data_IF_913243374714
#
_entry.id   IF_913243374714
#
_cell.length_a   1.000
_cell.length_b   1.000
_cell.length_c   1.000
_cell.angle_alpha   90.00
_cell.angle_beta   90.00
_cell.angle_gamma   90.00
#
_symmetry.space_group_name_H-M   'P 1'
#
loop_
_entity.id
_entity.type
_entity.pdbx_description
1 polymer ?
#
# COMPACT_ATOMS: atom_id res chain seq x y z
N UNK A 1 -54.83 -22.57 22.76
CA UNK A 1 -55.04 -22.82 21.87
C UNK A 1 -52.88 -22.52 21.21
N UNK A 2 -52.48 -23.69 20.94
CA UNK A 2 -51.35 -23.00 20.70
C UNK A 2 -50.70 -22.49 19.46
N UNK A 3 -49.75 -21.53 19.49
CA UNK A 3 -48.81 -21.50 18.30
C UNK A 3 -48.10 -20.13 18.52
N UNK A 4 -46.59 -20.34 18.29
CA UNK A 4 -45.86 -20.98 18.16
C UNK A 4 -44.38 -20.21 17.31
N UNK A 5 -43.06 -20.11 18.07
CA UNK A 5 -42.05 -19.75 18.02
C UNK A 5 -41.92 -19.82 16.81
N UNK A 6 -41.44 -19.17 15.44
CA UNK A 6 -40.29 -19.31 14.16
C UNK A 6 -39.18 -18.66 14.64
N UNK A 7 -38.44 -19.64 15.51
CA UNK A 7 -36.86 -18.97 15.19
C UNK A 7 -36.50 -18.99 13.75
N UNK A 8 -35.95 -17.80 13.40
CA UNK A 8 -35.24 -17.63 12.17
C UNK A 8 -34.07 -17.90 12.63
N UNK A 9 -33.19 -19.01 12.24
CA UNK A 9 -32.07 -19.22 12.79
C UNK A 9 -31.35 -18.38 11.79
N UNK A 10 -30.41 -17.97 12.92
CA UNK A 10 -29.77 -16.82 12.04
C UNK A 10 -28.27 -17.48 10.91
N UNK A 11 -28.52 -17.36 10.17
CA UNK A 11 -27.45 -17.29 8.69
C UNK A 11 -26.34 -17.25 9.16
N UNK A 12 -25.43 -18.55 9.56
CA UNK A 12 -24.13 -18.52 10.35
C UNK A 12 -23.37 -17.51 9.30
N UNK A 13 -22.59 -16.73 10.29
CA UNK A 13 -21.99 -14.99 10.39
C UNK A 13 -20.69 -15.56 9.38
N UNK A 14 -20.05 -16.60 9.67
CA UNK A 14 -18.44 -16.61 9.34
C UNK A 14 -18.16 -18.15 8.83
N UNK A 15 -17.56 -18.35 7.67
CA UNK A 15 -16.97 -19.36 7.07
C UNK A 15 -16.80 -20.82 8.24
N UNK A 16 -16.15 -20.49 9.15
CA UNK A 16 -16.13 -21.28 10.19
C UNK A 16 -17.15 -22.02 10.94
N UNK A 17 -18.28 -21.20 10.86
CA UNK A 17 -19.52 -21.72 11.80
C UNK A 17 -20.25 -22.26 10.48
N UNK A 18 -20.40 -21.48 9.07
CA UNK A 18 -20.93 -22.33 8.26
C UNK A 18 -20.64 -23.94 7.85
N UNK A 19 -18.97 -23.91 8.00
CA UNK A 19 -18.36 -25.13 7.78
C UNK A 19 -18.84 -26.01 8.96
N UNK A 20 -18.89 -25.78 10.17
CA UNK A 20 -18.95 -26.36 11.26
C UNK A 20 -20.68 -26.84 11.41
N UNK A 21 -21.51 -25.78 11.08
CA UNK A 21 -22.74 -26.30 10.53
C UNK A 21 -23.45 -27.45 9.27
N UNK A 22 -22.74 -27.46 8.43
CA UNK A 22 -22.30 -27.81 6.96
C UNK A 22 -21.48 -29.69 7.57
N UNK A 23 -20.79 -29.79 8.58
CA UNK A 23 -20.38 -30.82 8.79
C UNK A 23 -21.28 -31.65 9.72
N UNK A 24 -22.41 -30.80 10.79
CA UNK A 24 -23.06 -31.04 11.50
C UNK A 24 -24.51 -31.56 11.08
N UNK A 25 -24.57 -31.00 9.95
CA UNK A 25 -26.17 -31.56 9.35
C UNK A 25 -26.00 -32.54 7.75
N UNK A 26 -24.83 -33.00 7.87
CA UNK A 26 -23.92 -33.94 6.91
C UNK A 26 -23.81 -35.05 7.79
N UNK A 27 -24.02 -35.01 9.03
CA UNK A 27 -23.77 -36.04 9.97
C UNK A 27 -22.23 -37.02 9.95
N UNK A 28 -21.25 -36.52 9.32
CA UNK A 28 -19.99 -36.63 9.12
C UNK A 28 -18.83 -36.40 10.55
N UNK A 29 -17.90 -37.18 10.48
CA UNK A 29 -16.78 -36.76 11.12
C UNK A 29 -15.88 -35.54 10.50
N UNK A 30 -14.95 -34.66 10.75
CA UNK A 30 -13.68 -34.37 10.01
C UNK A 30 -12.79 -34.99 9.84
N UNK A 31 -12.51 -36.44 10.31
CA UNK A 31 -11.92 -37.14 9.89
C UNK A 31 -12.34 -38.54 8.59
N UNK A 32 -13.36 -37.86 8.95
CA UNK A 32 -14.32 -38.87 7.62
C UNK A 32 -14.28 -37.95 6.65
N UNK A 33 -14.19 -36.59 6.34
CA UNK A 33 -14.59 -35.59 5.69
C UNK A 33 -13.02 -35.70 5.03
N UNK A 34 -12.03 -35.98 5.91
CA UNK A 34 -10.31 -35.37 5.27
C UNK A 34 -9.86 -36.96 4.70
N UNK A 35 -10.19 -37.84 5.08
CA UNK A 35 -10.45 -39.06 3.98
C UNK A 35 -11.16 -38.95 2.75
N UNK A 36 -12.23 -38.57 2.91
CA UNK A 36 -12.69 -38.62 1.47
C UNK A 36 -12.39 -37.66 0.55
N UNK A 37 -12.14 -36.29 1.00
CA UNK A 37 -10.99 -35.51 0.80
C UNK A 37 -9.66 -35.72 -0.44
N UNK A 38 -8.74 -36.27 0.47
CA UNK A 38 -7.87 -37.38 0.32
C UNK A 38 -8.23 -38.41 -1.02
N UNK A 39 -9.66 -39.11 -1.05
CA UNK A 39 -9.77 -40.08 -2.16
C UNK A 39 -9.72 -39.32 -3.16
N UNK A 40 -10.19 -37.52 -3.30
CA UNK A 40 -10.46 -36.75 -4.57
C UNK A 40 -9.20 -36.06 -4.77
N UNK A 41 -8.05 -36.88 -4.54
CA UNK A 41 -6.68 -36.05 -4.44
C UNK A 41 -6.50 -34.74 -4.02
N UNK A 42 -7.07 -34.45 -2.95
CA UNK A 42 -7.00 -33.08 -2.04
C UNK A 42 -6.21 -33.21 -1.18
N UNK A 43 -4.98 -32.48 -1.37
CA UNK A 43 -3.73 -32.62 0.35
C UNK A 43 -3.99 -31.49 1.03
N UNK A 44 -5.44 -31.31 1.84
CA UNK A 44 -5.86 -30.43 2.73
C UNK A 44 -5.34 -31.50 4.39
N UNK A 45 -4.45 -31.18 4.53
CA UNK A 45 -4.31 -31.46 5.84
C UNK A 45 -5.01 -31.96 7.04
N UNK A 46 -5.39 -32.36 7.69
CA UNK A 46 -6.03 -32.88 8.98
C UNK A 46 -5.84 -31.40 10.03
N UNK A 47 -4.57 -30.86 10.00
CA UNK A 47 -4.55 -30.26 11.31
C UNK A 47 -5.06 -28.72 10.51
N UNK A 48 -4.91 -28.68 8.76
CA UNK A 48 -5.72 -27.33 8.39
C UNK A 48 -7.28 -27.24 8.12
N UNK A 49 -7.98 -28.46 8.18
CA UNK A 49 -9.37 -28.92 8.25
C UNK A 49 -9.83 -28.41 9.86
N UNK A 50 -8.82 -28.71 10.82
CA UNK A 50 -9.75 -28.27 12.24
C UNK A 50 -9.47 -26.70 12.54
N UNK A 51 -8.19 -26.31 12.11
CA UNK A 51 -8.23 -24.67 11.83
C UNK A 51 -8.74 -24.26 11.16
N UNK A 52 -9.33 -24.71 10.55
CA UNK A 52 -10.71 -24.03 9.38
C UNK A 52 -11.77 -23.87 9.86
N UNK A 53 -12.25 -25.25 11.06
CA UNK A 53 -13.32 -25.59 11.26
C UNK A 53 -13.39 -24.51 12.73
N UNK A 54 -12.07 -24.58 13.46
CA UNK A 54 -12.33 -23.75 14.92
C UNK A 54 -12.13 -22.02 14.52
N UNK A 55 -11.64 -21.94 12.92
CA UNK A 55 -11.62 -20.53 13.01
C UNK A 55 -10.45 -19.61 13.06
N UNK A 56 -9.51 -21.09 13.83
CA UNK A 56 -7.99 -20.43 13.70
C UNK A 56 -7.35 -20.22 12.55
N UNK A 57 -7.43 -20.56 11.06
CA UNK A 57 -7.08 -20.24 10.28
C UNK A 57 -8.22 -20.30 9.34
N UNK A 58 -8.32 -19.56 7.68
CA UNK A 58 -9.33 -19.58 6.94
C UNK A 58 -8.55 -20.46 5.73
N UNK A 59 -9.54 -20.71 4.61
CA UNK A 59 -8.57 -21.23 3.18
C UNK A 59 -8.22 -20.09 2.63
N UNK A 60 -7.02 -20.09 2.22
CA UNK A 60 -6.29 -18.71 1.69
C UNK A 60 -5.46 -19.96 0.13
N UNK A 61 -5.55 -18.94 -0.95
CA UNK A 61 -4.55 -19.34 -1.96
C UNK A 61 -5.54 -20.58 -2.78
N UNK A 62 -5.25 -20.68 -4.32
CA UNK A 62 -5.33 -21.34 -4.95
C UNK A 62 -6.16 -23.11 -4.49
N UNK A 63 -5.19 -23.45 -4.17
CA UNK A 63 -5.21 -25.10 -3.99
C UNK A 63 -6.07 -25.22 -2.36
N UNK A 64 -6.20 -24.25 -1.93
CA UNK A 64 -7.45 -24.22 -0.72
C UNK A 64 -8.76 -23.38 -1.35
N UNK A 65 -8.88 -23.12 -2.11
CA UNK A 65 -9.85 -22.50 -2.36
C UNK A 65 -10.94 -23.29 -3.61
N UNK A 66 -9.86 -24.28 -4.11
CA UNK A 66 -10.16 -25.35 -5.00
C UNK A 66 -10.50 -26.38 -4.00
N UNK A 67 -10.38 -26.77 -2.42
CA UNK A 67 -10.28 -27.50 -2.14
C UNK A 67 -11.84 -27.08 -1.19
N UNK A 68 -12.47 -25.82 -0.98
CA UNK A 68 -13.74 -25.93 -0.71
C UNK A 68 -15.12 -26.17 -1.91
N UNK A 69 -14.26 -26.46 -3.04
CA UNK A 69 -15.58 -26.57 -4.02
C UNK A 69 -15.50 -28.12 -3.64
N UNK A 70 -14.53 -29.23 -3.43
CA UNK A 70 -14.45 -30.56 -2.73
C UNK A 70 -15.70 -30.44 -1.93
N UNK A 71 -15.19 -29.80 -0.68
CA UNK A 71 -15.95 -29.75 0.67
C UNK A 71 -17.37 -29.42 0.80
N UNK A 72 -17.77 -28.48 -0.44
CA UNK A 72 -19.14 -28.42 -0.45
C UNK A 72 -19.83 -29.62 -1.54
N UNK A 73 -19.21 -29.97 -2.13
CA UNK A 73 -19.85 -31.23 -2.57
C UNK A 73 -19.63 -32.70 -1.98
N UNK A 74 -18.98 -32.97 -1.09
CA UNK A 74 -18.69 -33.52 0.08
C UNK A 74 -19.96 -33.16 0.95
N UNK A 75 -20.28 -32.38 1.68
CA UNK A 75 -21.05 -31.74 2.72
C UNK A 75 -22.51 -31.65 2.15
N UNK A 76 -23.23 -31.71 0.81
CA UNK A 76 -23.91 -31.86 -0.21
C UNK A 76 -24.60 -30.21 0.26
N UNK A 77 -23.87 -29.52 0.26
CA UNK A 77 -24.23 -27.78 0.49
C UNK A 77 -24.15 -27.19 -0.73
N UNK A 78 -24.85 -26.35 -1.42
CA UNK A 78 -25.17 -25.68 -2.87
C UNK A 78 -23.29 -24.91 -3.24
N UNK A 79 -23.12 -24.64 -4.29
CA UNK A 79 -22.09 -24.16 -4.87
C UNK A 79 -22.08 -23.01 -4.22
N UNK A 80 -20.86 -22.53 -3.64
CA UNK A 80 -20.46 -21.40 -3.22
C UNK A 80 -20.73 -20.81 -1.86
N UNK A 81 -21.62 -21.86 -1.09
CA UNK A 81 -22.53 -21.49 0.03
C UNK A 81 -21.44 -21.44 1.37
N UNK A 82 -20.02 -22.33 1.46
CA UNK A 82 -19.19 -21.87 2.02
C UNK A 82 -18.28 -20.69 1.39
N UNK A 83 -17.57 -20.85 0.28
CA UNK A 83 -16.85 -19.68 -0.28
C UNK A 83 -17.06 -18.59 -0.36
N UNK A 84 -18.98 -18.07 -0.26
CA UNK A 84 -19.25 -16.78 -0.10
C UNK A 84 -18.89 -16.61 0.93
N UNK A 85 -18.45 -17.12 2.34
CA UNK A 85 -18.62 -16.81 3.34
C UNK A 85 -16.80 -16.62 3.63
N UNK A 86 -15.86 -16.94 3.12
CA UNK A 86 -14.44 -16.64 3.03
C UNK A 86 -14.17 -14.30 3.25
N UNK A 87 -15.33 -13.93 2.68
CA UNK A 87 -14.94 -12.60 2.35
C UNK A 87 -13.65 -12.66 1.57
N UNK A 88 -12.84 -10.91 1.44
CA UNK A 88 -11.76 -10.91 0.91
C UNK A 88 -10.67 -11.61 1.21
N UNK A 89 -9.97 -11.62 0.59
CA UNK A 89 -8.41 -12.36 1.26
C UNK A 89 -7.77 -11.94 2.02
N UNK A 90 -7.62 -12.40 3.20
CA UNK A 90 -6.75 -12.10 4.08
C UNK A 90 -5.15 -12.08 3.98
N UNK A 91 -4.53 -12.30 2.87
CA UNK A 91 -3.44 -12.10 2.52
C UNK A 91 -2.98 -11.70 2.46
N UNK A 92 -1.76 -10.67 2.70
CA UNK A 92 -0.81 -9.62 2.21
C UNK A 92 -0.27 -9.64 0.93
N UNK A 93 0.17 -11.09 0.67
CA UNK A 93 1.08 -11.55 -0.69
C UNK A 93 1.92 -11.17 -0.10
N UNK A 94 2.93 -11.79 -1.61
CA UNK A 94 4.50 -11.85 -1.08
C UNK A 94 4.53 -10.45 -0.69
N UNK A 95 5.27 -9.50 0.00
CA UNK A 95 5.88 -8.23 0.55
C UNK A 95 7.36 -7.72 -0.48
N UNK A 96 8.31 -8.84 -1.06
CA UNK A 96 8.92 -8.66 -1.54
C UNK A 96 10.60 -8.52 -0.51
N UNK A 97 12.05 -7.94 -1.25
CA UNK A 97 12.85 -7.45 -0.09
C UNK A 97 12.14 -5.51 -0.08
N UNK A 98 12.65 -5.77 1.13
CA UNK A 98 12.17 -3.83 1.53
C UNK A 98 13.83 -3.89 1.12
N UNK A 99 13.98 -2.24 0.66
CA UNK A 99 14.84 -1.56 0.33
C UNK A 99 14.72 0.09 0.55
N UNK A 100 16.01 0.89 1.36
CA UNK A 100 15.70 1.98 0.79
C UNK A 100 16.16 2.28 -0.58
N UNK A 101 15.24 3.72 -0.87
CA UNK A 101 14.98 3.74 -2.63
C UNK A 101 15.91 4.60 -3.29
N UNK A 102 17.22 5.08 -2.27
CA UNK A 102 18.23 5.65 -2.70
C UNK A 102 19.65 5.18 -2.22
N UNK A 103 20.37 5.02 -3.09
CA UNK A 103 21.88 4.27 -2.25
C UNK A 103 22.78 5.41 -1.73
N UNK A 104 22.37 6.17 -0.81
CA UNK A 104 22.89 7.10 0.43
C UNK A 104 22.59 6.27 2.09
N UNK A 105 23.58 5.90 2.78
CA UNK A 105 23.27 4.93 3.76
C UNK A 105 23.04 6.01 4.83
N UNK A 106 23.66 7.50 4.91
CA UNK A 106 22.95 8.60 5.79
C UNK A 106 21.74 8.80 5.69
N UNK A 107 21.12 8.47 4.66
CA UNK A 107 19.87 9.46 4.38
C UNK A 107 18.71 8.13 5.20
N UNK A 108 19.52 6.98 4.68
CA UNK A 108 18.56 5.69 5.61
C UNK A 108 18.40 5.91 7.21
N UNK A 109 19.46 6.50 8.05
CA UNK A 109 19.49 5.81 9.02
C UNK A 109 18.70 8.00 9.48
N UNK A 110 19.03 9.15 9.08
CA UNK A 110 18.17 10.24 9.16
C UNK A 110 16.72 9.78 8.71
N UNK A 111 15.87 8.76 8.16
CA UNK A 111 14.51 8.89 7.71
C UNK A 111 14.59 7.80 9.13
N UNK A 112 15.15 6.80 9.48
CA UNK A 112 14.72 6.27 10.88
C UNK A 112 14.61 6.65 12.13
N UNK A 113 16.03 7.48 12.19
CA UNK A 113 15.63 8.67 13.27
C UNK A 113 15.00 9.47 13.46
N UNK A 114 14.50 10.33 12.20
CA UNK A 114 12.94 10.99 11.70
C UNK A 114 11.61 10.02 12.31
N UNK A 115 11.88 8.76 12.12
CA UNK A 115 10.39 8.11 12.66
C UNK A 115 10.09 7.79 13.85
N UNK A 116 11.70 7.31 14.44
CA UNK A 116 11.85 6.81 15.82
C UNK A 116 11.24 8.46 16.44
N UNK A 117 11.62 9.32 16.17
CA UNK A 117 11.54 10.86 16.71
C UNK A 117 10.04 10.85 16.82
N UNK A 118 9.29 10.73 15.94
CA UNK A 118 7.87 10.70 15.75
C UNK A 118 6.97 10.26 16.16
N UNK A 119 7.42 8.80 16.72
CA UNK A 119 7.12 7.71 17.28
C UNK A 119 6.48 6.83 16.40
N UNK A 120 6.89 6.94 15.44
CA UNK A 120 6.23 5.97 14.57
C UNK A 120 7.40 4.38 14.38
N UNK A 121 6.49 3.56 14.02
CA UNK A 121 7.11 2.09 13.74
C UNK A 121 8.26 2.00 13.21
N UNK A 122 9.12 1.29 13.45
CA UNK A 122 10.29 1.27 12.45
C UNK A 122 10.78 -0.62 13.12
N UNK A 123 10.85 -1.47 11.76
CA UNK A 123 9.93 -1.50 10.68
C UNK A 123 8.55 -0.76 10.43
N UNK A 124 8.25 -0.33 9.50
CA UNK A 124 7.05 -0.05 9.24
C UNK A 124 5.70 -1.08 8.90
N UNK A 125 4.96 -1.42 9.79
CA UNK A 125 3.94 -2.16 9.47
C UNK A 125 2.80 -2.23 8.54
N UNK A 126 3.29 -1.16 7.04
CA UNK A 126 2.42 -0.80 6.21
C UNK A 126 3.21 -1.41 4.85
N UNK A 127 2.30 -1.56 3.99
CA UNK A 127 2.77 -1.06 2.86
C UNK A 127 2.31 -0.68 2.06
N UNK A 128 2.78 0.15 0.67
CA UNK A 128 2.08 0.98 -0.39
C UNK A 128 1.57 0.40 -1.63
N UNK A 129 0.12 0.52 -1.95
CA UNK A 129 0.09 -0.49 -3.29
C UNK A 129 0.15 0.35 -4.53
N UNK A 130 -0.78 1.56 -4.07
CA UNK A 130 -0.80 2.56 -5.77
C UNK A 130 -0.38 4.14 -5.04
N UNK A 131 0.16 4.51 -5.92
CA UNK A 131 0.14 5.85 -5.86
C UNK A 131 0.34 6.52 -6.54
N UNK A 132 -1.00 7.77 -6.50
CA UNK A 132 -0.56 9.06 -7.29
C UNK A 132 -0.03 10.35 -6.72
N UNK A 133 1.07 10.51 -6.79
CA UNK A 133 2.17 11.82 -6.76
C UNK A 133 1.94 12.97 -7.57
N UNK A 134 1.38 13.87 -7.10
CA UNK A 134 1.06 15.02 -8.35
C UNK A 134 1.62 16.18 -7.73
N UNK A 135 2.75 16.90 -8.65
CA UNK A 135 3.41 18.06 -8.18
C UNK A 135 3.08 19.52 -9.26
N UNK A 136 3.00 20.15 -8.82
CA UNK A 136 2.35 21.60 -9.28
C UNK A 136 3.32 22.52 -9.32
N UNK A 137 3.98 23.12 -10.68
CA UNK A 137 4.75 24.38 -10.60
C UNK A 137 4.04 25.21 -11.08
N UNK A 138 4.48 26.51 -10.11
CA UNK A 138 3.76 27.69 -10.44
C UNK A 138 4.96 28.38 -11.26
N UNK A 139 4.18 29.88 -11.98
CA UNK A 139 4.72 31.19 -12.94
C UNK A 139 6.06 31.11 -12.79
N UNK A 140 6.64 30.82 -11.10
CA UNK A 140 8.05 31.42 -10.70
C UNK A 140 8.74 30.12 -11.01
N UNK A 141 8.38 29.30 -11.53
CA UNK A 141 9.26 28.16 -11.47
C UNK A 141 9.39 26.80 -10.10
N UNK A 142 8.86 27.41 -9.19
CA UNK A 142 9.11 26.99 -7.69
C UNK A 142 7.76 25.78 -7.74
N UNK A 143 7.99 24.69 -6.87
CA UNK A 143 6.84 23.63 -7.01
C UNK A 143 6.05 24.16 -5.74
N UNK A 144 4.51 24.62 -6.31
CA UNK A 144 3.61 25.26 -5.27
C UNK A 144 2.64 24.29 -4.12
N UNK A 145 2.70 23.07 -4.65
CA UNK A 145 2.20 22.02 -4.13
C UNK A 145 2.44 20.62 -4.93
N UNK A 146 2.88 19.63 -3.76
CA UNK A 146 2.81 18.16 -3.67
C UNK A 146 1.62 17.86 -3.55
N UNK A 147 1.24 16.64 -4.07
CA UNK A 147 -0.35 15.80 -3.74
C UNK A 147 -0.18 14.79 -3.91
N UNK A 148 -0.05 13.62 -3.03
CA UNK A 148 0.37 12.50 -3.14
C UNK A 148 -1.21 11.62 -2.42
N UNK A 149 -1.43 10.64 -3.11
CA UNK A 149 -2.73 9.88 -3.00
C UNK A 149 -2.24 8.31 -2.53
N UNK A 150 -2.20 7.62 -1.91
CA UNK A 150 -1.97 6.13 -2.05
C UNK A 150 -2.82 5.58 -1.33
N UNK A 151 -3.06 3.98 -1.36
CA UNK A 151 -3.56 2.85 -0.75
C UNK A 151 -3.23 2.89 -0.32
N UNK A 152 -2.57 2.37 1.46
CA UNK A 152 -1.85 1.68 2.29
C UNK A 152 -2.51 0.77 2.52
N UNK A 153 -1.71 -0.58 2.90
CA UNK A 153 -2.23 -1.95 3.54
C UNK A 153 -1.46 -1.66 4.78
N UNK A 154 -1.90 -1.89 5.86
CA UNK A 154 -1.11 -3.13 6.99
C UNK A 154 -0.72 -4.27 6.35
N UNK A 155 0.43 -4.88 6.83
CA UNK A 155 0.94 -5.94 6.54
C UNK A 155 0.95 -6.94 7.71
N UNK A 156 0.85 -6.37 9.04
CA UNK A 156 1.03 -6.96 10.13
C UNK A 156 0.09 -6.33 11.31
N UNK A 157 -0.32 -6.77 12.12
CA UNK A 157 -1.18 -6.53 13.50
C UNK A 157 -2.30 -5.46 12.96
N UNK A 158 -2.53 -4.73 14.04
CA UNK A 158 -3.22 -2.93 13.69
C UNK A 158 -2.47 -1.78 13.52
N UNK A 159 -2.58 -1.36 12.70
CA UNK A 159 -1.91 0.08 12.15
C UNK A 159 -3.14 1.20 12.60
N UNK A 160 -2.63 2.51 13.90
CA UNK A 160 -3.46 3.35 13.91
C UNK A 160 -2.97 4.55 13.08
N UNK A 161 -1.47 4.52 12.57
CA UNK A 161 -0.58 5.53 11.99
C UNK A 161 0.18 4.82 11.25
N UNK A 162 0.81 5.60 10.59
CA UNK A 162 1.81 5.18 9.12
C UNK A 162 2.81 6.84 9.14
N UNK A 163 4.42 6.28 9.32
CA UNK A 163 5.09 8.01 9.24
C UNK A 163 4.92 7.82 7.96
N UNK A 164 5.44 8.99 7.32
CA UNK A 164 5.70 9.20 5.84
C UNK A 164 7.01 10.04 5.75
N UNK A 165 7.71 10.29 4.93
CA UNK A 165 9.24 11.83 4.90
C UNK A 165 9.14 12.56 3.56
N UNK A 166 9.06 13.79 3.45
CA UNK A 166 9.54 14.58 2.61
C UNK A 166 10.81 14.33 2.75
N UNK A 167 11.94 13.82 1.28
CA UNK A 167 12.93 13.89 1.06
C UNK A 167 14.10 14.81 0.22
N UNK A 168 15.22 15.80 0.17
CA UNK A 168 15.88 16.54 -0.43
C UNK A 168 16.97 15.67 -0.38
N UNK A 169 17.84 14.45 -0.84
CA UNK A 169 19.12 13.77 -0.56
C UNK A 169 20.33 15.24 -1.53
N UNK A 170 21.19 15.54 -0.09
CA UNK A 170 22.15 16.64 -0.41
C UNK A 170 21.69 17.85 -0.62
N UNK A 171 20.98 17.90 -0.84
CA UNK A 171 20.05 19.32 -0.37
C UNK A 171 18.93 20.08 0.36
N UNK A 172 19.73 20.36 1.64
CA UNK A 172 18.76 20.98 2.43
C UNK A 172 17.96 22.13 2.62
N UNK A 173 16.64 21.67 2.48
CA UNK A 173 15.36 22.24 2.12
C UNK A 173 14.61 23.12 3.91
N UNK A 174 13.59 24.44 4.11
CA UNK A 174 13.25 24.63 5.02
C UNK A 174 12.13 23.29 5.47
N UNK A 175 11.64 23.32 6.67
CA UNK A 175 10.69 22.22 6.61
C UNK A 175 9.21 22.61 5.76
N UNK A 176 8.60 21.60 5.21
CA UNK A 176 7.91 22.13 4.53
C UNK A 176 6.21 21.89 5.33
N UNK A 177 5.21 22.49 4.47
CA UNK A 177 3.77 22.12 5.64
C UNK A 177 3.57 20.81 5.10
N UNK A 178 2.60 20.33 5.87
CA UNK A 178 2.11 18.74 5.92
C UNK A 178 0.49 19.24 5.96
N UNK A 179 -0.44 19.33 5.09
CA UNK A 179 -1.74 19.06 4.68
C UNK A 179 -2.66 17.50 5.39
N UNK A 180 -3.43 16.83 5.97
CA UNK A 180 -3.90 16.27 5.12
C UNK A 180 -5.37 16.58 4.52
N UNK A 181 -5.38 15.75 3.68
CA UNK A 181 -6.61 16.10 2.05
C UNK A 181 -7.83 15.54 3.05
N UNK A 182 -7.47 13.82 3.37
CA UNK A 182 -8.28 12.85 3.48
C UNK A 182 -8.26 11.71 4.02
N UNK A 183 -8.73 10.83 4.76
CA UNK A 183 -8.81 9.34 5.35
C UNK A 183 -8.13 9.49 6.34
N UNK A 184 -7.46 10.52 7.06
CA UNK A 184 -7.29 10.67 8.31
C UNK A 184 -6.55 12.46 8.32
N UNK A 185 -5.73 12.38 9.24
CA UNK A 185 -4.74 13.57 9.97
C UNK A 185 -3.25 13.73 9.60
N UNK A 186 -2.46 14.76 9.78
CA UNK A 186 -1.25 14.99 10.40
C UNK A 186 -1.28 14.76 11.84
N UNK A 187 -0.73 13.97 12.96
CA UNK A 187 -1.21 13.95 13.84
C UNK A 187 0.56 14.55 14.78
N UNK A 188 1.22 14.70 14.22
CA UNK A 188 2.75 14.48 14.47
C UNK A 188 4.21 15.27 12.95
N UNK A 189 5.13 16.06 13.11
CA UNK A 189 5.40 16.26 12.67
C UNK A 189 7.02 16.82 12.76
N UNK A 190 8.14 16.38 12.52
CA UNK A 190 9.42 16.31 12.70
C UNK A 190 10.04 16.76 11.77
N UNK A 191 11.35 17.66 11.66
CA UNK A 191 12.46 17.99 11.01
C UNK A 191 13.52 17.43 11.51
N UNK A 192 14.63 16.65 10.97
CA UNK A 192 15.18 16.22 11.33
C UNK A 192 16.86 17.46 10.88
N UNK A 193 17.95 17.34 11.73
CA UNK A 193 18.83 18.32 12.01
C UNK A 193 19.41 18.55 10.69
N UNK A 194 19.57 17.63 9.73
CA UNK A 194 20.27 18.10 8.23
C UNK A 194 19.56 18.91 7.27
N UNK A 195 18.26 19.31 7.82
CA UNK A 195 17.37 19.43 6.67
C UNK A 195 17.20 18.94 5.71
N UNK A 196 17.35 17.86 5.55
CA UNK A 196 17.21 17.01 3.64
C UNK A 196 15.83 16.02 4.21
N UNK A 197 15.30 15.63 5.39
CA UNK A 197 14.18 14.84 6.13
C UNK A 197 12.99 15.59 7.19
N UNK A 198 12.24 15.81 6.29
CA UNK A 198 11.09 16.07 7.05
C UNK A 198 10.08 14.97 7.08
N UNK A 199 9.07 14.60 8.11
CA UNK A 199 8.35 13.68 8.60
C UNK A 199 7.53 14.20 9.00
N UNK A 200 6.59 13.32 8.58
CA UNK A 200 5.00 13.38 9.29
C UNK A 200 4.78 12.04 10.12
N UNK A 201 3.54 11.95 11.00
CA UNK A 201 3.03 10.75 11.32
C UNK A 201 1.24 10.96 10.87
N UNK A 202 0.97 9.84 10.11
CA UNK A 202 -0.31 10.12 9.80
C UNK A 202 -1.11 9.21 10.25
N UNK A 203 -2.22 9.66 11.17
CA UNK A 203 -3.11 8.87 11.59
C UNK A 203 -4.37 8.56 10.42
N UNK A 204 -4.64 7.35 10.95
CA UNK A 204 -6.18 6.99 9.64
C UNK A 204 -7.66 7.30 10.19
N UNK A 205 -8.34 8.01 9.95
CA UNK A 205 -10.09 7.60 10.84
C UNK A 205 -10.16 6.26 11.21
N UNK A 206 -9.59 5.19 10.90
CA UNK A 206 -9.48 4.58 11.74
C UNK A 206 -8.73 3.61 11.49
N UNK A 207 -8.53 2.98 12.54
CA UNK A 207 -7.35 1.50 12.89
C UNK A 207 -7.67 0.79 11.20
N UNK A 208 -6.57 -0.23 10.96
CA UNK A 208 -6.63 -0.57 9.86
C UNK A 208 -5.73 -2.41 10.68
N UNK A 209 -6.39 -3.53 10.57
CA UNK A 209 -6.01 -4.49 10.78
C UNK A 209 -5.70 -5.44 9.61
N UNK A 210 -4.38 -5.49 9.89
CA UNK A 210 -3.85 -6.86 8.07
C UNK A 210 -5.06 -7.76 7.95
N UNK A 211 -4.71 -7.86 6.40
CA UNK A 211 -4.50 -6.75 5.41
C UNK A 211 -5.30 -6.20 5.17
N UNK A 212 -6.17 -5.49 6.11
CA UNK A 212 -7.26 -4.17 5.66
C UNK A 212 -6.02 -2.91 4.97
N UNK A 213 -6.92 -2.14 4.31
CA UNK A 213 -6.27 -1.42 3.50
C UNK A 213 -7.10 -0.18 3.43
N UNK A 214 -6.33 1.20 3.44
CA UNK A 214 -7.41 2.23 3.63
C UNK A 214 -6.56 3.35 2.56
N UNK A 215 -7.40 4.22 2.16
CA UNK A 215 -7.19 5.50 1.01
C UNK A 215 -6.52 6.48 1.61
N UNK A 216 -5.72 7.33 1.54
CA UNK A 216 -5.20 8.29 2.51
C UNK A 216 -4.86 9.75 1.22
N UNK A 217 -4.50 10.38 1.71
CA UNK A 217 -4.74 11.99 1.10
C UNK A 217 -4.05 12.93 1.73
N UNK A 218 -2.52 13.28 1.48
CA UNK A 218 -1.96 14.72 2.07
C UNK A 218 -1.40 15.84 0.82
N UNK A 219 -1.20 16.93 1.06
CA UNK A 219 -0.17 17.58 0.38
C UNK A 219 0.51 18.02 1.07
N UNK A 220 1.88 18.86 0.74
CA UNK A 220 3.10 19.22 0.94
C UNK A 220 3.42 20.84 0.10
N UNK A 221 3.30 21.53 1.20
CA UNK A 221 3.55 23.15 0.60
C UNK A 221 5.01 23.26 1.06
N UNK A 222 5.44 24.83 0.60
CA UNK A 222 6.73 25.16 0.61
C UNK A 222 6.54 26.59 1.14
N UNK A 223 8.03 26.76 2.36
CA UNK A 223 7.50 28.35 2.75
C UNK A 223 7.80 29.33 0.98
N UNK A 224 7.63 30.02 1.00
CA UNK A 224 7.54 31.24 -0.21
C UNK A 224 9.13 31.52 -0.20
N UNK A 225 9.32 31.41 -1.46
CA UNK A 225 10.91 32.09 -1.73
C UNK A 225 12.08 30.60 -1.39
N UNK A 226 11.49 29.66 -1.04
CA UNK A 226 12.79 28.58 -1.18
C UNK A 226 12.91 27.98 -3.04
N UNK A 227 13.77 28.58 -3.72
CA UNK A 227 14.03 28.29 -5.19
C UNK A 227 14.03 26.52 -5.47
N UNK A 228 13.72 26.41 -6.25
CA UNK A 228 13.69 25.47 -7.22
C UNK A 228 14.17 23.95 -6.31
N UNK A 229 12.84 23.26 -6.42
CA UNK A 229 13.71 21.64 -7.22
C UNK A 229 13.24 21.63 -8.32
N UNK A 230 14.25 21.14 -9.20
CA UNK A 230 14.21 20.73 -10.72
C UNK A 230 13.36 19.05 -11.07
N UNK A 231 13.57 19.06 -9.83
CA UNK A 231 13.55 17.17 -9.54
C UNK A 231 11.95 17.09 -8.82
N UNK A 232 11.10 16.13 -9.15
CA UNK A 232 9.95 15.65 -7.95
C UNK A 232 9.83 13.95 -8.62
N UNK A 233 9.16 13.49 -7.53
CA UNK A 233 9.12 12.16 -7.81
C UNK A 233 8.54 11.29 -6.25
N UNK A 234 8.60 10.02 -6.42
CA UNK A 234 8.11 9.31 -5.75
C UNK A 234 9.23 8.40 -5.09
N UNK A 235 9.47 7.90 -4.08
CA UNK A 235 10.27 6.73 -3.30
C UNK A 235 9.30 5.75 -2.70
N UNK A 236 9.55 4.38 -2.96
CA UNK A 236 8.74 3.36 -2.22
C UNK A 236 9.70 1.85 -1.99
N UNK A 237 9.77 1.92 -0.57
CA UNK A 237 10.56 1.22 0.28
C UNK A 237 10.50 -0.41 -0.21
N UNK A 238 8.84 -0.56 -0.61
CA UNK A 238 8.18 -1.76 -1.22
C UNK A 238 7.88 -2.31 -2.66
N UNK A 239 7.43 -3.02 -2.90
CA UNK A 239 6.92 -3.15 -4.53
C UNK A 239 5.77 -2.94 -4.45
N UNK A 240 4.94 -1.87 -4.81
CA UNK A 240 4.03 -1.08 -5.32
C UNK A 240 3.54 -1.88 -6.19
N UNK A 241 2.13 -1.97 -6.35
CA UNK A 241 1.18 -2.27 -7.91
C UNK A 241 1.10 -1.59 -9.19
N UNK A 242 1.37 -0.12 -8.32
CA UNK A 242 0.93 0.84 -9.33
C UNK A 242 1.47 2.28 -8.45
N UNK A 243 2.61 2.50 -9.26
CA UNK A 243 3.66 4.42 -9.16
C UNK A 243 2.86 5.34 -10.45
N UNK A 244 2.54 6.51 -9.84
CA UNK A 244 2.01 7.26 -10.81
C UNK A 244 2.43 8.35 -10.44
N UNK A 245 3.13 8.86 -11.28
CA UNK A 245 3.82 10.47 -10.98
C UNK A 245 3.33 11.55 -12.08
N UNK A 246 3.13 12.58 -11.69
CA UNK A 246 2.65 13.65 -12.76
C UNK A 246 2.81 14.79 -12.48
N UNK A 247 3.58 15.80 -13.21
CA UNK A 247 4.39 16.78 -13.21
C UNK A 247 3.53 18.12 -13.84
N UNK A 248 2.87 18.71 -13.21
CA UNK A 248 2.01 20.05 -14.09
C UNK A 248 2.63 21.23 -13.69
N UNK A 249 2.92 21.84 -15.33
CA UNK A 249 3.84 23.51 -15.25
C UNK A 249 2.71 24.25 -15.21
N UNK A 250 2.77 25.56 -14.90
CA UNK A 250 2.26 26.99 -14.56
C UNK A 250 2.69 27.19 -16.50
N UNK A 251 1.66 27.45 -17.30
CA UNK A 251 1.61 28.34 -18.42
C UNK A 251 3.13 29.06 -18.69
N UNK A 252 3.53 29.77 -17.59
CA UNK A 252 4.95 31.00 -17.98
C UNK A 252 5.78 29.95 -17.55
N UNK A 253 5.75 28.90 -17.13
CA UNK A 253 7.04 28.03 -16.06
C UNK A 253 6.95 26.23 -17.09
N UNK A 254 6.84 26.50 -17.92
CA UNK A 254 7.34 25.20 -19.24
C UNK A 254 8.89 24.59 -19.50
N UNK A 255 9.30 24.07 -19.12
CA UNK A 255 10.72 23.54 -18.94
C UNK A 255 11.01 23.69 -20.52
N UNK A 256 12.43 23.59 -21.02
CA UNK A 256 12.91 23.56 -21.99
C UNK A 256 13.19 22.08 -22.34
N UNK A 257 13.53 21.53 -21.28
CA UNK A 257 13.67 19.88 -21.26
C UNK A 257 13.08 19.42 -20.14
N UNK A 258 12.35 18.00 -20.06
CA UNK A 258 12.28 16.84 -19.47
C UNK A 258 13.09 15.70 -19.16
N UNK A 259 12.86 15.22 -18.18
CA UNK A 259 13.49 13.88 -18.05
C UNK A 259 13.08 13.06 -17.06
N UNK A 260 12.71 11.69 -17.04
CA UNK A 260 11.94 10.91 -16.53
C UNK A 260 13.49 10.33 -15.66
N UNK A 261 13.27 10.25 -14.64
CA UNK A 261 14.64 9.25 -13.68
C UNK A 261 14.16 8.20 -12.74
N UNK A 262 14.61 7.32 -12.87
CA UNK A 262 14.29 5.85 -12.30
C UNK A 262 15.42 5.33 -11.92
N UNK A 263 15.50 5.22 -10.13
CA UNK A 263 16.32 5.08 -9.29
C UNK A 263 15.93 3.20 -8.78
N UNK A 264 17.07 2.31 -8.81
CA UNK A 264 16.59 0.70 -8.51
C UNK A 264 17.65 0.64 -7.28
N UNK A 265 17.86 -0.65 -6.82
CA UNK A 265 18.68 -1.33 -6.78
C UNK A 265 19.84 -1.86 -7.72
N UNK A 266 19.38 -1.60 -9.04
CA UNK A 266 19.72 -2.09 -10.14
C UNK A 266 21.12 -1.38 -10.56
N UNK A 267 20.60 0.07 -10.13
CA UNK A 267 21.46 1.32 -11.07
C UNK A 267 20.01 2.67 -10.77
N UNK A 268 20.59 3.74 -11.95
CA UNK A 268 19.64 5.03 -12.13
C UNK A 268 19.64 4.47 -13.99
N UNK A 269 18.52 4.86 -14.53
CA UNK A 269 17.94 4.83 -15.69
C UNK A 269 17.53 6.42 -15.93
N UNK A 270 17.88 7.01 -17.17
CA UNK A 270 17.52 8.48 -17.42
C UNK A 270 16.99 8.34 -18.55
N UNK A 271 15.70 8.68 -18.98
CA UNK A 271 14.54 8.96 -20.20
C UNK A 271 14.56 10.13 -20.69
N UNK A 272 14.79 10.80 -21.56
CA UNK A 272 13.87 12.26 -21.89
C UNK A 272 12.56 12.06 -22.23
N UNK A 273 12.08 12.81 -21.57
CA UNK A 273 10.55 13.15 -22.14
C UNK A 273 10.47 14.31 -22.94
N UNK A 274 9.71 14.52 -23.99
CA UNK A 274 9.35 15.79 -24.85
C UNK A 274 7.87 16.17 -24.26
N UNK A 275 7.87 17.13 -23.86
CA UNK A 275 6.64 18.05 -23.54
C UNK A 275 5.51 18.48 -25.05
N UNK A 276 6.11 18.17 -26.29
CA UNK A 276 5.35 18.28 -27.44
C UNK A 276 4.33 19.62 -27.11
N UNK A 277 3.98 20.85 -26.64
CA UNK A 277 3.14 21.60 -26.44
C UNK A 277 2.47 21.90 -25.00
N UNK A 278 2.84 20.41 -24.29
CA UNK A 278 1.94 20.26 -23.18
C UNK A 278 2.71 20.71 -21.83
N UNK A 279 1.49 21.28 -21.04
CA UNK A 279 2.25 21.38 -20.01
C UNK A 279 1.92 20.91 -18.44
N UNK A 280 2.41 19.46 -19.14
CA UNK A 280 2.39 18.59 -18.04
C UNK A 280 2.79 16.92 -18.57
N UNK A 281 3.72 16.59 -17.61
CA UNK A 281 4.25 14.83 -17.86
C UNK A 281 4.18 14.11 -17.01
N UNK A 282 3.94 12.42 -17.22
CA UNK A 282 3.58 11.51 -16.28
C UNK A 282 4.31 10.59 -16.69
N UNK A 283 4.76 9.46 -15.17
CA UNK A 283 5.29 8.16 -15.87
C UNK A 283 4.31 7.37 -14.56
N UNK A 284 3.77 6.42 -15.41
CA UNK A 284 3.64 5.02 -14.90
C UNK A 284 4.22 4.01 -14.91
N UNK A 285 4.67 3.13 -13.65
CA UNK A 285 5.18 1.89 -13.52
C UNK A 285 4.41 0.84 -12.68
N UNK A 286 4.33 -0.57 -13.10
CA UNK A 286 3.60 -1.40 -12.45
C UNK A 286 4.60 -2.36 -11.72
N UNK A 287 4.38 -2.78 -10.48
CA UNK A 287 4.92 -3.72 -9.68
C UNK A 287 6.29 -3.38 -9.95
N UNK A 288 6.15 -1.86 -9.20
CA UNK A 288 7.60 -1.03 -9.25
C UNK A 288 8.40 -1.14 -7.85
N UNK A 289 9.66 -1.28 -7.76
CA UNK A 289 10.02 -0.85 -6.21
C UNK A 289 10.68 -2.59 -5.36
N UNK A 290 11.35 -2.16 -4.51
CA UNK A 290 12.28 -1.35 -3.93
C UNK A 290 12.98 -0.02 -5.09
N UNK A 291 12.91 1.16 -4.75
CA UNK A 291 13.21 2.52 -5.60
C UNK A 291 12.07 4.00 -5.73
N UNK A 292 12.99 4.59 -6.73
CA UNK A 292 12.40 6.11 -6.67
C UNK A 292 11.94 6.33 -8.46
N UNK A 293 10.91 7.10 -8.62
CA UNK A 293 10.58 7.94 -10.19
C UNK A 293 10.18 8.85 -9.87
N UNK A 294 11.34 9.83 -10.80
CA UNK A 294 10.64 10.99 -10.28
C UNK A 294 10.92 11.77 -11.54
N UNK A 295 10.56 13.18 -11.86
CA UNK A 295 10.94 13.78 -13.46
C UNK A 295 11.25 14.95 -13.13
N UNK A 296 12.41 15.04 -13.71
CA UNK A 296 13.52 16.30 -13.60
C UNK A 296 13.39 17.11 -14.48
N UNK A 297 13.51 18.22 -14.47
CA UNK A 297 13.17 19.18 -15.66
C UNK A 297 14.16 20.52 -15.39
N UNK A 298 14.56 21.49 -16.69
CA UNK A 298 15.23 22.80 -16.67
C UNK A 298 14.77 23.63 -17.56
N UNK A 299 15.57 24.52 -17.54
CA UNK A 299 15.71 26.21 -18.25
C UNK A 299 16.79 26.40 -19.08
N UNK A 300 16.90 26.59 -20.14
CA UNK A 300 18.46 26.77 -20.87
C UNK A 300 18.70 25.33 -21.45
N UNK A 301 20.21 25.47 -21.77
CA UNK A 301 20.79 24.31 -21.86
C UNK A 301 21.13 23.93 -20.96
N UNK A 302 20.69 22.52 -21.52
CA UNK A 302 20.87 21.33 -20.44
C UNK A 302 22.41 20.93 -19.95
N UNK A 303 22.80 21.29 -18.77
CA UNK A 303 23.63 20.85 -18.06
C UNK A 303 23.84 19.14 -18.78
N UNK A 304 25.25 18.79 -19.30
CA UNK A 304 25.62 17.16 -19.53
C UNK A 304 26.35 17.10 -18.34
N UNK A 305 26.08 15.98 -16.82
CA UNK A 305 26.64 15.55 -15.85
C UNK A 305 27.38 14.24 -16.75
#
# INVERSE_FOLDING_TARGET
MTEGTISSGAEPASFAEALRAAIQARGITLARLHDRLADRGNAVSMATLSYWRSGARRPEGVQSLAAIADIEQLLDVPQGALLGRLGPTMRTGPLGPTAFPFEVETLEDRVRETFVAMGGPYPDPTRELMIHAVTDIGPDRQVLRRTTRLLVQATSGVVAATPFVEMSPGEPMPAPEFEAIGGGRVSKTYSHSSDEVHGFLFEFDRPIEAPESTLIEWSVRYPDGFAITDEAGYGVALQARELLVWTRFDAEAVPDWCEEVEETPEGVVVTRRELDGARSVHAVRRNFGPGALSMRWGYGERRSD
#
